data_IF_871126044643
#
_entry.id   IF_871126044643
#
_cell.length_a   1.000
_cell.length_b   1.000
_cell.length_c   1.000
_cell.angle_alpha   90.00
_cell.angle_beta   90.00
_cell.angle_gamma   90.00
#
_symmetry.space_group_name_H-M   'P 1'
#
loop_
_entity.id
_entity.type
_entity.pdbx_description
1 polymer ?
#
# COMPACT_ATOMS: atom_id res chain seq x y z
N UNK A 1 -2.45 -13.63 -3.19
CA UNK A 1 -1.66 -11.97 -3.62
C UNK A 1 -2.91 -11.11 -4.21
N UNK A 2 -2.60 -11.22 -5.47
CA UNK A 2 -3.68 -10.69 -6.71
C UNK A 2 -5.10 -10.36 -5.86
N UNK A 3 -5.36 -11.32 -5.33
CA UNK A 3 -7.16 -11.39 -4.89
C UNK A 3 -7.28 -10.02 -4.31
N UNK A 4 -6.20 -9.69 -3.08
CA UNK A 4 -6.87 -8.47 -2.21
C UNK A 4 -6.99 -6.99 -3.29
N UNK A 5 -5.87 -6.77 -3.74
CA UNK A 5 -6.10 -5.59 -4.84
C UNK A 5 -7.36 -5.27 -5.47
N UNK A 6 -7.88 -6.76 -6.00
CA UNK A 6 -8.73 -6.55 -7.27
C UNK A 6 -9.86 -6.26 -6.32
N UNK A 7 -10.08 -7.33 -5.04
CA UNK A 7 -11.09 -7.12 -4.22
C UNK A 7 -10.79 -5.50 -3.77
N UNK A 8 -10.43 -4.78 -3.11
CA UNK A 8 -10.15 -3.41 -2.97
C UNK A 8 -10.89 -2.40 -4.29
N UNK A 9 -10.70 -2.68 -5.62
CA UNK A 9 -11.22 -2.57 -6.75
C UNK A 9 -12.35 -2.97 -6.70
N UNK A 10 -12.99 -3.62 -6.71
CA UNK A 10 -14.43 -3.81 -6.76
C UNK A 10 -14.90 -3.15 -5.60
N UNK A 11 -14.48 -3.04 -4.20
CA UNK A 11 -15.29 -2.47 -3.00
C UNK A 11 -15.09 -0.89 -3.36
N UNK A 12 -14.16 -0.60 -4.19
CA UNK A 12 -14.25 1.04 -4.74
C UNK A 12 -14.55 1.39 -5.84
N UNK A 13 -15.44 0.40 -6.19
CA UNK A 13 -16.12 0.61 -7.94
C UNK A 13 -15.15 0.75 -8.88
N UNK A 14 -14.34 0.55 -8.71
CA UNK A 14 -13.41 0.67 -10.03
C UNK A 14 -13.47 -0.68 -10.75
N UNK A 15 -14.12 -0.14 -12.05
CA UNK A 15 -14.69 -1.17 -13.32
C UNK A 15 -13.40 -1.20 -13.76
N UNK A 16 -12.26 -0.57 -14.21
CA UNK A 16 -11.62 -0.05 -15.05
C UNK A 16 -10.12 -0.22 -14.61
N UNK A 17 -9.84 -1.99 -14.74
CA UNK A 17 -8.17 -2.36 -14.11
C UNK A 17 -7.22 -2.81 -15.34
N UNK A 18 -6.26 -2.79 -14.97
CA UNK A 18 -5.29 -3.23 -15.95
C UNK A 18 -4.16 -3.82 -15.08
N UNK A 19 -4.30 -5.05 -15.26
CA UNK A 19 -3.35 -6.17 -14.78
C UNK A 19 -1.73 -6.45 -15.51
N UNK A 20 -0.68 -5.67 -14.79
CA UNK A 20 0.48 -5.44 -15.67
C UNK A 20 1.47 -6.57 -15.14
N UNK A 21 1.99 -7.73 -15.58
CA UNK A 21 2.48 -8.56 -15.30
C UNK A 21 3.81 -9.39 -16.77
N UNK A 22 4.61 -9.91 -15.86
CA UNK A 22 5.81 -10.05 -16.62
C UNK A 22 5.10 -11.40 -18.08
N UNK A 23 5.82 -11.45 -19.25
CA UNK A 23 5.20 -12.24 -20.10
C UNK A 23 5.34 -13.76 -19.66
N UNK A 24 6.23 -14.26 -18.87
CA UNK A 24 6.16 -15.47 -18.73
C UNK A 24 5.11 -15.79 -17.58
N UNK A 25 4.25 -14.55 -16.80
CA UNK A 25 3.41 -15.51 -16.11
C UNK A 25 2.05 -15.06 -16.79
N UNK A 26 1.97 -14.63 -17.48
CA UNK A 26 0.68 -14.17 -18.22
C UNK A 26 -0.15 -15.09 -18.41
N UNK A 27 0.01 -16.88 -19.27
CA UNK A 27 -0.70 -17.76 -18.96
C UNK A 27 -1.12 -18.04 -17.91
N UNK A 28 -0.44 -18.30 -16.76
CA UNK A 28 -0.31 -18.98 -15.50
C UNK A 28 -1.73 -17.85 -14.55
N UNK A 29 -1.75 -16.24 -15.24
CA UNK A 29 -2.48 -15.45 -14.13
C UNK A 29 -3.78 -15.61 -15.61
N UNK A 30 -3.71 -15.83 -16.65
CA UNK A 30 -5.13 -15.43 -17.40
C UNK A 30 -5.57 -16.97 -16.55
N UNK A 31 -5.42 -18.00 -16.67
CA UNK A 31 -5.87 -19.26 -16.25
C UNK A 31 -6.36 -19.21 -15.02
N UNK A 32 -5.02 -18.17 -14.41
CA UNK A 32 -6.08 -18.57 -12.63
C UNK A 32 -7.35 -17.79 -12.18
N UNK A 33 -7.50 -16.66 -13.00
CA UNK A 33 -8.58 -15.62 -13.29
C UNK A 33 -9.63 -15.87 -14.11
N UNK A 34 -9.69 -17.36 -14.83
CA UNK A 34 -10.46 -17.85 -15.65
C UNK A 34 -11.11 -19.20 -14.66
N UNK A 35 -9.76 -20.45 -13.88
CA UNK A 35 -10.36 -21.33 -12.71
C UNK A 35 -10.35 -20.66 -11.26
N UNK A 36 -9.80 -20.16 -11.00
CA UNK A 36 -10.08 -19.46 -9.50
C UNK A 36 -11.52 -19.08 -9.17
N UNK A 37 -12.48 -19.77 -8.10
CA UNK A 37 -13.63 -19.13 -7.87
C UNK A 37 -13.80 -17.73 -7.30
N UNK A 38 -12.74 -18.02 -6.41
CA UNK A 38 -12.37 -16.60 -5.79
C UNK A 38 -12.05 -15.10 -6.68
N UNK A 39 -11.09 -15.11 -7.77
CA UNK A 39 -11.19 -14.44 -8.76
C UNK A 39 -12.48 -14.39 -9.60
N UNK A 40 -12.83 -15.22 -9.67
CA UNK A 40 -13.97 -15.33 -11.04
C UNK A 40 -15.01 -14.23 -10.11
N UNK A 41 -15.58 -14.06 -9.23
CA UNK A 41 -16.24 -13.12 -8.59
C UNK A 41 -16.35 -11.77 -8.56
N UNK A 42 -14.72 -11.40 -8.92
CA UNK A 42 -14.57 -10.09 -9.46
C UNK A 42 -14.62 -9.65 -10.38
N UNK A 43 -14.82 -8.53 -11.07
CA UNK A 43 -14.78 -7.75 -12.13
C UNK A 43 -13.28 -8.36 -12.95
N UNK A 44 -13.56 -8.82 -14.11
CA UNK A 44 -12.40 -9.74 -14.72
C UNK A 44 -11.14 -8.39 -14.82
N UNK A 45 -9.98 -8.37 -14.68
CA UNK A 45 -9.28 -7.01 -15.20
C UNK A 45 -8.47 -7.65 -16.66
N UNK A 46 -8.28 -6.22 -17.55
CA UNK A 46 -7.17 -6.48 -18.47
C UNK A 46 -6.15 -6.99 -17.87
N UNK A 47 -5.72 -8.22 -18.90
CA UNK A 47 -4.43 -8.46 -18.55
C UNK A 47 -3.30 -7.82 -19.50
N UNK A 48 -2.53 -7.28 -19.37
CA UNK A 48 -1.37 -6.32 -20.31
C UNK A 48 0.28 -7.02 -19.53
N UNK A 49 0.68 -8.05 -20.80
CA UNK A 49 2.34 -8.22 -20.67
C UNK A 49 3.19 -7.19 -22.03
N UNK A 50 3.63 -6.51 -21.11
CA UNK A 50 4.93 -5.50 -22.34
C UNK A 50 5.96 -6.80 -22.47
N UNK A 51 6.50 -6.23 -23.57
CA UNK A 51 7.36 -7.49 -24.20
C UNK A 51 8.84 -7.12 -23.71
N UNK A 52 8.98 -5.95 -23.66
CA UNK A 52 10.13 -5.07 -23.13
C UNK A 52 10.14 -5.03 -21.46
N UNK A 53 9.59 -6.14 -20.78
CA UNK A 53 9.30 -6.03 -19.27
C UNK A 53 10.32 -7.06 -18.60
N UNK A 54 11.53 -6.61 -18.01
CA UNK A 54 12.37 -7.72 -17.61
C UNK A 54 12.38 -7.77 -16.27
N UNK A 55 12.47 -8.63 -15.58
CA UNK A 55 12.30 -9.23 -14.02
C UNK A 55 13.20 -8.24 -13.08
N UNK A 56 14.26 -7.43 -13.85
CA UNK A 56 15.26 -6.80 -13.15
C UNK A 56 14.60 -5.36 -13.04
N UNK A 57 14.02 -4.95 -13.93
CA UNK A 57 12.92 -3.77 -14.20
C UNK A 57 12.79 -3.11 -13.11
N UNK A 58 13.02 -2.17 -12.92
CA UNK A 58 12.19 -1.52 -11.40
C UNK A 58 10.94 -0.32 -11.77
N UNK A 59 9.90 -0.19 -10.63
CA UNK A 59 8.78 0.45 -11.09
C UNK A 59 8.08 1.83 -11.53
N UNK A 60 9.18 2.33 -11.69
CA UNK A 60 9.17 3.33 -12.46
C UNK A 60 9.33 3.41 -14.03
N UNK A 61 9.93 2.38 -13.93
CA UNK A 61 10.47 2.18 -15.48
C UNK A 61 9.45 1.56 -16.29
N UNK A 62 8.79 0.78 -15.57
CA UNK A 62 7.16 0.29 -15.96
C UNK A 62 6.68 0.84 -16.62
N UNK A 63 6.04 2.02 -15.99
CA UNK A 63 5.04 2.92 -16.31
C UNK A 63 5.93 3.66 -17.90
N UNK A 64 7.00 3.60 -17.92
CA UNK A 64 7.75 4.29 -19.30
C UNK A 64 7.50 3.08 -20.65
N UNK A 65 6.86 1.81 -20.95
CA UNK A 65 6.30 1.19 -21.47
C UNK A 65 5.23 1.55 -22.74
N UNK A 66 5.63 1.58 -23.48
CA UNK A 66 4.35 2.24 -24.63
C UNK A 66 2.96 1.17 -24.82
N UNK A 67 3.39 0.58 -24.05
CA UNK A 67 1.93 -0.35 -23.91
C UNK A 67 0.97 -0.10 -22.37
N UNK A 68 1.97 0.55 -21.90
CA UNK A 68 1.64 0.50 -20.27
C UNK A 68 1.22 2.11 -20.19
N UNK A 69 1.85 2.84 -21.12
CA UNK A 69 1.44 4.35 -21.39
C UNK A 69 0.48 4.41 -22.34
N UNK A 70 0.12 3.73 -23.39
CA UNK A 70 -1.19 3.55 -23.73
C UNK A 70 -2.43 2.93 -22.92
N UNK A 71 -2.47 2.49 -21.61
CA UNK A 71 -3.33 2.26 -21.13
C UNK A 71 -4.11 3.39 -20.13
N UNK A 72 -2.90 4.37 -19.81
CA UNK A 72 -3.40 5.52 -18.95
C UNK A 72 -4.07 6.55 -19.91
N UNK A 73 -5.30 6.53 -20.16
CA UNK A 73 -6.00 7.72 -20.19
C UNK A 73 -6.65 8.36 -19.80
N UNK A 74 -6.81 8.72 -18.21
CA UNK A 74 -7.13 9.63 -17.19
C UNK A 74 -6.41 9.71 -15.80
N UNK A 75 -6.71 10.21 -14.93
CA UNK A 75 -6.08 10.30 -14.22
C UNK A 75 -6.41 8.90 -13.16
N UNK A 76 -5.55 8.00 -12.63
CA UNK A 76 -5.06 6.51 -12.13
C UNK A 76 -4.66 6.16 -11.04
N UNK A 77 -5.23 5.20 -10.37
CA UNK A 77 -4.67 4.75 -9.16
C UNK A 77 -3.43 3.63 -9.64
N UNK A 78 -2.66 3.59 -8.94
CA UNK A 78 -1.42 2.76 -8.83
C UNK A 78 -1.50 1.40 -7.98
N UNK A 79 -1.55 0.30 -7.34
CA UNK A 79 -2.23 -0.37 -6.28
C UNK A 79 -0.42 -1.57 -6.68
N UNK A 80 0.27 -1.98 -5.36
CA UNK A 80 1.10 -3.02 -5.92
C UNK A 80 0.39 -4.21 -5.76
N UNK A 81 0.95 -5.50 -6.34
CA UNK A 81 0.16 -7.09 -6.08
C UNK A 81 -0.18 -7.52 -4.74
N UNK A 82 0.87 -6.76 -3.90
CA UNK A 82 0.91 -7.71 -2.36
C UNK A 82 0.07 -6.46 -1.91
N UNK A 83 -0.76 -5.73 -1.99
CA UNK A 83 -1.53 -4.46 -1.01
C UNK A 83 -2.64 -5.54 -0.52
N UNK A 84 -2.67 -5.19 1.16
CA UNK A 84 -3.97 -5.79 1.46
C UNK A 84 -4.75 -4.53 2.12
N UNK A 85 -5.66 -4.58 1.32
CA UNK A 85 -6.47 -2.80 2.57
C UNK A 85 -7.68 -3.04 2.15
N UNK A 86 -8.30 -2.59 3.45
CA UNK A 86 -9.47 -2.47 3.78
C UNK A 86 -10.46 -1.02 3.65
N UNK A 87 -9.32 -0.28 3.52
CA UNK A 87 -9.99 1.44 3.27
C UNK A 87 -10.66 1.53 1.53
N UNK A 88 -11.78 1.89 1.73
CA UNK A 88 -12.45 2.09 0.33
C UNK A 88 -11.43 3.50 -0.16
N UNK A 89 -11.03 2.77 -2.00
CA UNK A 89 -10.58 3.66 -2.49
C UNK A 89 -11.62 5.21 -2.92
N UNK A 90 -12.77 5.12 -2.82
CA UNK A 90 -13.84 6.24 -3.12
C UNK A 90 -14.10 7.61 -2.15
N UNK A 91 -13.33 6.55 -0.51
CA UNK A 91 -13.03 7.87 0.56
C UNK A 91 -11.43 8.11 0.18
N UNK A 92 -10.40 7.43 -0.02
CA UNK A 92 -9.33 8.30 -0.34
C UNK A 92 -9.28 9.42 -1.82
N UNK A 93 -10.23 8.97 -2.58
CA UNK A 93 -10.66 9.84 -4.04
C UNK A 93 -11.21 10.95 -3.40
N UNK A 94 -12.20 10.77 -2.49
CA UNK A 94 -12.68 11.79 -1.88
C UNK A 94 -12.34 13.06 -1.49
N UNK A 95 -11.09 12.48 -0.48
CA UNK A 95 -9.72 13.53 0.21
C UNK A 95 -9.27 13.96 -0.42
N UNK A 96 -8.69 13.03 -1.98
CA UNK A 96 -8.03 13.32 -2.74
C UNK A 96 -8.60 14.92 -3.51
N UNK A 97 -9.58 14.52 -3.79
CA UNK A 97 -10.61 15.66 -4.57
C UNK A 97 -10.94 16.56 -4.43
N UNK A 98 -11.17 16.88 -2.30
CA UNK A 98 -11.75 17.58 -1.90
C UNK A 98 -10.37 18.47 -1.45
N UNK A 99 -9.32 17.92 -1.62
CA UNK A 99 -7.85 18.40 -1.28
C UNK A 99 -7.16 19.75 -2.57
N UNK A 100 -7.63 19.24 -3.56
CA UNK A 100 -7.33 19.80 -4.85
C UNK A 100 -8.14 21.34 -4.89
N UNK A 101 -8.81 21.62 -3.86
CA UNK A 101 -9.69 23.08 -3.38
C UNK A 101 -10.53 23.21 -4.99
N UNK A 102 -10.84 24.55 -4.94
CA UNK A 102 -11.53 25.41 -5.72
C UNK A 102 -10.50 25.11 -7.46
N UNK A 103 -9.28 24.69 -7.62
CA UNK A 103 -9.00 24.34 -8.85
C UNK A 103 -10.01 23.79 -9.25
N UNK A 104 -10.94 24.66 -10.28
CA UNK A 104 -11.97 23.95 -11.34
C UNK A 104 -11.85 22.36 -11.34
N UNK A 105 -13.26 22.01 -11.58
CA UNK A 105 -13.04 20.72 -12.42
C UNK A 105 -12.71 20.74 -14.02
N UNK A 106 -13.01 22.19 -14.08
CA UNK A 106 -12.19 22.66 -15.37
C UNK A 106 -11.39 22.13 -15.91
N UNK A 107 -11.17 21.42 -17.74
CA UNK A 107 -10.09 20.63 -17.77
C UNK A 107 -8.85 21.40 -18.22
N UNK A 108 -8.67 22.82 -18.34
CA UNK A 108 -7.68 23.62 -18.63
C UNK A 108 -6.53 23.89 -17.07
N UNK A 109 -7.06 23.45 -15.77
CA UNK A 109 -6.30 23.44 -15.10
C UNK A 109 -5.75 22.19 -14.33
N UNK A 110 -6.26 21.06 -15.01
CA UNK A 110 -5.83 19.19 -14.73
C UNK A 110 -4.13 19.39 -14.05
N UNK A 111 -3.33 20.03 -15.09
CA UNK A 111 -2.09 19.56 -14.54
C UNK A 111 -1.66 20.45 -13.18
N UNK A 112 -2.66 21.13 -12.57
CA UNK A 112 -2.14 21.97 -11.52
C UNK A 112 -2.90 20.65 -10.49
N UNK A 113 -3.18 19.98 -10.80
CA UNK A 113 -3.79 17.90 -9.93
C UNK A 113 -2.16 18.00 -8.80
N UNK A 114 -1.64 17.73 -7.55
CA UNK A 114 -1.15 17.13 -6.99
C UNK A 114 -1.89 15.69 -6.78
N UNK A 115 -0.73 14.81 -6.43
CA UNK A 115 -1.15 13.31 -6.10
C UNK A 115 -1.67 12.88 -4.62
N UNK A 116 -2.26 11.88 -4.54
CA UNK A 116 -1.96 11.67 -3.16
C UNK A 116 -0.92 10.21 -2.89
N UNK A 117 -0.36 9.76 -1.74
CA UNK A 117 -0.26 8.65 -1.67
C UNK A 117 -0.60 7.92 0.11
N UNK A 118 -0.68 6.59 0.24
CA UNK A 118 -1.11 6.17 1.49
C UNK A 118 0.11 5.44 1.90
N UNK A 119 0.19 6.14 3.33
CA UNK A 119 1.36 5.50 4.48
C UNK A 119 0.53 4.98 5.34
N UNK A 120 1.02 3.49 5.63
CA UNK A 120 0.43 3.15 6.93
C UNK A 120 1.42 3.26 8.45
N UNK A 121 0.93 3.06 9.48
CA UNK A 121 1.54 2.85 10.50
C UNK A 121 1.67 1.35 11.30
N UNK A 122 3.61 1.39 10.73
CA UNK A 122 3.60 -0.49 11.26
C UNK A 122 3.60 -0.59 12.92
N UNK A 123 2.48 -1.20 13.22
CA UNK A 123 1.95 -1.30 14.24
C UNK A 123 2.48 -2.68 14.83
N UNK A 124 1.97 -3.55 14.05
CA UNK A 124 3.20 -4.77 14.40
C UNK A 124 3.94 -5.38 13.75
N UNK A 125 4.59 -5.14 14.32
CA UNK A 125 6.39 -5.01 13.25
C UNK A 125 6.85 -6.38 13.92
N UNK A 126 6.41 -7.56 12.76
CA UNK A 126 7.70 -8.66 12.46
C UNK A 126 8.75 -7.93 12.46
N UNK A 127 9.51 -8.16 13.35
CA UNK A 127 11.05 -7.42 13.21
C UNK A 127 11.55 -6.40 12.01
N UNK A 128 10.93 -7.62 10.90
CA UNK A 128 11.77 -6.99 9.90
C UNK A 128 10.56 -6.13 8.62
N UNK A 129 9.33 -6.08 9.06
CA UNK A 129 8.62 -4.98 8.46
C UNK A 129 9.41 -3.56 7.91
N UNK A 130 10.05 -3.41 6.83
CA UNK A 130 10.49 -2.27 6.12
C UNK A 130 9.64 -1.08 6.15
N UNK A 131 10.03 -0.17 6.68
CA UNK A 131 9.74 1.50 6.98
C UNK A 131 10.65 2.51 6.42
N UNK A 132 9.94 4.07 6.40
CA UNK A 132 10.08 5.03 5.72
C UNK A 132 10.59 5.65 6.85
N UNK A 133 11.43 7.12 6.14
CA UNK A 133 11.47 8.17 6.50
C UNK A 133 10.35 9.03 6.12
N UNK A 134 9.67 9.73 6.45
CA UNK A 134 8.68 10.37 6.11
C UNK A 134 8.75 11.96 6.62
N UNK A 135 8.71 13.06 5.64
CA UNK A 135 8.25 14.65 6.35
C UNK A 135 7.18 14.73 5.99
N UNK A 136 6.13 15.36 7.27
CA UNK A 136 5.09 16.19 6.56
C UNK A 136 4.49 16.87 7.37
N UNK A 137 4.14 17.74 6.25
CA UNK A 137 3.46 19.22 7.07
C UNK A 137 1.73 19.07 6.92
N UNK A 138 1.06 19.02 8.33
CA UNK A 138 -0.14 18.78 8.57
C UNK A 138 -1.28 20.30 7.43
N UNK A 139 -2.24 19.91 7.18
CA UNK A 139 -2.97 20.46 6.17
C UNK A 139 -3.39 21.73 7.06
N UNK A 140 -3.70 22.98 6.72
CA UNK A 140 -3.68 23.72 7.77
C UNK A 140 -5.31 23.71 7.15
N UNK A 141 -6.24 23.34 8.37
CA UNK A 141 -7.62 23.21 8.23
C UNK A 141 -8.60 24.08 7.78
N UNK A 142 -9.00 23.72 6.56
CA UNK A 142 -10.46 24.66 6.03
C UNK A 142 -11.34 24.04 6.83
N UNK A 143 -11.67 25.85 7.11
CA UNK A 143 -12.50 25.94 8.96
C UNK A 143 -14.01 25.14 9.04
N UNK A 144 -14.51 24.32 7.87
CA UNK A 144 -15.61 23.48 7.76
C UNK A 144 -15.84 22.03 7.73
N UNK A 145 -14.65 21.02 7.84
CA UNK A 145 -14.92 19.90 8.11
C UNK A 145 -14.44 19.24 9.02
N UNK A 146 -15.17 18.83 10.30
CA UNK A 146 -15.30 18.53 11.65
C UNK A 146 -14.58 16.75 12.09
N UNK A 147 -14.38 16.44 10.89
CA UNK A 147 -13.83 14.66 11.55
C UNK A 147 -12.93 14.10 10.43
N UNK A 148 -12.40 14.23 9.75
CA UNK A 148 -11.48 13.55 9.14
C UNK A 148 -10.14 14.79 8.16
N UNK A 149 -10.13 15.58 8.59
CA UNK A 149 -8.33 16.28 8.37
C UNK A 149 -7.44 16.11 8.91
N UNK A 150 -7.49 15.30 9.83
CA UNK A 150 -6.39 14.81 10.66
C UNK A 150 -5.60 13.59 9.90
N UNK A 151 -6.05 12.88 9.13
CA UNK A 151 -5.21 11.72 8.32
C UNK A 151 -4.31 12.32 6.96
N UNK A 152 -4.74 13.63 7.18
CA UNK A 152 -4.20 14.29 5.44
C UNK A 152 -2.81 15.23 5.87
N UNK A 153 -1.90 14.96 5.09
CA UNK A 153 -0.94 15.83 5.32
C UNK A 153 -0.41 16.20 4.32
N UNK A 154 0.18 17.02 3.90
CA UNK A 154 1.72 17.27 2.86
C UNK A 154 2.86 16.78 2.93
N UNK A 155 3.48 16.23 1.97
CA UNK A 155 4.03 15.10 1.98
C UNK A 155 5.72 15.99 1.59
N UNK A 156 6.50 16.09 2.02
CA UNK A 156 7.42 16.95 1.67
C UNK A 156 8.97 15.78 1.52
N UNK A 157 8.83 15.05 2.30
CA UNK A 157 9.88 14.23 1.91
C UNK A 157 9.67 12.81 1.93
N UNK A 158 9.89 12.17 1.39
CA UNK A 158 10.11 10.56 1.31
C UNK A 158 11.41 9.54 1.14
N UNK A 159 12.06 8.80 1.85
CA UNK A 159 12.90 8.17 1.85
C UNK A 159 12.72 7.05 2.89
N UNK A 160 13.27 5.57 2.02
CA UNK A 160 12.90 4.13 2.86
C UNK A 160 14.29 4.06 3.91
N UNK A 161 13.82 3.20 4.85
CA UNK A 161 14.87 3.27 6.09
C UNK A 161 16.26 2.75 5.68
N UNK A 162 15.94 1.49 4.45
CA UNK A 162 17.53 0.75 4.11
C UNK A 162 18.43 2.03 3.48
N UNK A 163 17.81 3.14 2.52
CA UNK A 163 18.62 4.10 2.05
C UNK A 163 18.86 5.03 3.16
N UNK A 164 18.38 5.37 3.56
CA UNK A 164 18.53 6.38 5.11
C UNK A 164 19.27 5.56 6.06
N UNK A 165 19.83 4.37 6.17
CA UNK A 165 20.47 3.72 6.85
C UNK A 165 21.90 3.98 6.16
N UNK A 166 21.54 3.35 5.21
CA UNK A 166 22.74 3.34 4.20
C UNK A 166 23.82 4.64 3.58
N UNK A 167 22.63 5.87 3.73
CA UNK A 167 22.98 7.48 3.89
C UNK A 167 23.89 7.59 4.68
N UNK A 168 23.70 7.31 5.96
CA UNK A 168 24.04 7.61 7.13
C UNK A 168 25.09 7.04 7.53
N UNK A 169 25.55 5.30 7.18
CA UNK A 169 27.20 4.85 7.26
C UNK A 169 27.63 5.61 6.16
N UNK A 170 27.20 6.02 5.21
CA UNK A 170 28.40 6.50 4.05
C UNK A 170 28.84 8.09 4.75
N UNK A 171 27.97 8.88 5.08
CA UNK A 171 27.82 9.99 5.11
C UNK A 171 28.07 10.85 6.41
N UNK A 172 28.54 9.66 7.50
CA UNK A 172 28.60 9.63 8.68
C UNK A 172 27.80 10.60 9.92
N UNK A 173 26.00 10.96 8.92
CA UNK A 173 25.11 11.59 9.32
C UNK A 173 24.22 11.69 9.15
N UNK A 174 23.14 12.66 9.01
CA UNK A 174 21.94 12.49 8.75
C UNK A 174 21.96 14.06 7.34
N UNK A 175 22.34 14.43 6.59
CA UNK A 175 22.09 15.03 5.82
C UNK A 175 21.15 15.84 5.60
N UNK A 176 20.81 17.02 5.75
CA UNK A 176 19.35 18.13 5.67
C UNK A 176 19.59 19.43 5.03
N UNK A 177 19.22 19.37 3.97
CA UNK A 177 19.58 21.01 3.25
C UNK A 177 18.51 21.57 4.26
N UNK A 178 19.63 23.10 4.12
CA UNK A 178 19.31 24.37 4.90
C UNK A 178 18.18 25.11 4.20
N UNK A 179 17.88 24.42 2.96
CA UNK A 179 16.25 25.14 2.18
C UNK A 179 15.43 24.59 3.02
N UNK A 180 15.31 23.11 3.48
CA UNK A 180 14.18 22.53 3.58
C UNK A 180 13.60 23.33 5.48
N UNK A 181 15.28 23.21 6.09
CA UNK A 181 15.14 23.90 7.73
C UNK A 181 14.40 25.26 7.71
N UNK A 182 15.12 26.22 6.54
CA UNK A 182 14.63 27.57 6.17
C UNK A 182 12.94 27.64 6.11
N UNK A 183 12.67 26.67 5.24
CA UNK A 183 11.54 26.73 4.61
C UNK A 183 10.56 26.23 5.70
N UNK A 184 10.52 25.31 6.67
CA UNK A 184 9.60 24.70 7.64
C UNK A 184 9.65 25.57 8.90
N UNK A 185 9.50 27.07 9.31
CA UNK A 185 9.57 27.85 10.02
C UNK A 185 8.63 27.92 10.80
N UNK A 186 7.45 26.74 10.92
CA UNK A 186 6.41 26.17 11.55
C UNK A 186 5.78 25.02 12.13
N UNK A 187 5.69 23.76 11.07
CA UNK A 187 4.58 22.84 11.56
C UNK A 187 5.32 21.25 10.63
N UNK A 188 6.42 21.29 10.33
CA UNK A 188 7.19 19.94 9.50
C UNK A 188 7.67 18.87 10.43
N UNK A 189 7.09 17.36 10.64
CA UNK A 189 6.92 16.65 11.14
C UNK A 189 8.13 15.27 10.27
N UNK A 190 8.88 14.73 10.98
CA UNK A 190 9.40 14.04 10.75
C UNK A 190 9.01 12.73 11.44
N UNK A 191 8.64 11.46 10.21
CA UNK A 191 8.17 9.86 11.47
C UNK A 191 8.99 9.26 10.46
N UNK A 192 9.24 8.13 11.47
CA UNK A 192 9.97 7.01 10.71
C UNK A 192 9.01 5.52 11.43
N UNK A 193 7.93 5.86 12.17
CA UNK A 193 7.19 4.66 12.16
C UNK A 193 5.91 3.87 10.86
N UNK A 194 6.36 4.89 10.04
CA UNK A 194 5.42 5.00 8.92
C UNK A 194 5.68 3.81 8.24
N UNK A 195 5.40 3.43 7.44
CA UNK A 195 5.61 2.25 5.74
C UNK A 195 4.79 2.62 4.31
N UNK A 196 5.35 2.98 3.18
CA UNK A 196 4.59 3.24 2.27
C UNK A 196 3.68 2.00 1.95
N UNK A 197 2.52 2.45 1.88
CA UNK A 197 1.50 0.90 1.19
C UNK A 197 1.39 0.81 -0.49
N UNK A 198 2.39 1.84 -0.79
CA UNK A 198 2.69 1.36 -2.39
C UNK A 198 1.59 2.20 -3.08
N UNK A 199 0.18 2.45 -3.21
CA UNK A 199 -1.13 3.18 -2.82
C UNK A 199 -1.03 4.56 -3.51
N UNK A 200 -1.38 4.60 -4.41
CA UNK A 200 -1.08 6.20 -5.33
C UNK A 200 -2.21 6.69 -6.02
N UNK A 201 -2.54 8.07 -6.18
CA UNK A 201 -3.29 8.27 -6.84
C UNK A 201 -2.85 9.31 -7.85
N UNK A 202 -2.93 9.24 -8.76
CA UNK A 202 -1.83 9.87 -9.51
C UNK A 202 -2.56 11.12 -10.80
N UNK A 203 -2.51 12.06 -10.84
CA UNK A 203 -3.59 12.83 -11.90
C UNK A 203 -2.45 12.56 -13.67
N UNK A 204 -3.17 12.42 -14.45
CA UNK A 204 -2.72 12.00 -15.88
C UNK A 204 -1.69 12.20 -16.54
N UNK A 205 -1.10 13.64 -15.98
CA UNK A 205 0.28 14.48 -16.62
C UNK A 205 1.51 13.40 -15.91
N UNK A 206 1.43 12.64 -14.93
CA UNK A 206 2.54 11.76 -14.21
C UNK A 206 2.87 10.84 -14.97
N UNK A 207 1.92 10.49 -16.42
CA UNK A 207 2.79 9.72 -17.43
C UNK A 207 3.60 9.77 -18.35
N UNK A 208 3.08 11.58 -18.25
CA UNK A 208 4.23 12.40 -19.21
C UNK A 208 5.74 12.51 -18.52
N UNK A 209 5.35 12.77 -17.22
CA UNK A 209 6.72 13.04 -16.35
C UNK A 209 7.36 11.41 -16.52
N UNK A 210 6.96 10.52 -16.17
CA UNK A 210 7.66 8.92 -16.12
C UNK A 210 8.12 8.95 -17.03
N UNK A 211 7.62 9.30 -18.74
CA UNK A 211 8.12 8.60 -20.05
C UNK A 211 9.29 9.83 -20.24
N UNK A 212 9.59 11.13 -20.08
CA UNK A 212 10.69 12.09 -20.16
C UNK A 212 11.45 11.73 -19.58
N UNK A 213 11.62 11.09 -18.11
CA UNK A 213 12.59 11.38 -16.98
C UNK A 213 13.43 10.03 -16.90
N UNK A 214 13.86 9.38 -16.97
CA UNK A 214 14.86 8.30 -17.39
C UNK A 214 15.62 7.92 -16.05
N UNK A 215 15.77 9.28 -15.44
CA UNK A 215 16.03 8.78 -13.70
C UNK A 215 15.39 8.44 -12.84
N UNK A 216 13.99 8.32 -13.35
CA UNK A 216 12.93 7.96 -12.05
C UNK A 216 13.06 5.99 -12.43
N UNK A 217 13.99 5.58 -11.59
CA UNK A 217 13.82 4.19 -11.34
C UNK A 217 12.89 3.55 -10.53
N UNK A 218 12.85 3.71 -9.27
CA UNK A 218 11.73 3.54 -8.36
C UNK A 218 10.59 4.49 -8.09
N UNK A 219 9.20 4.08 -7.98
CA UNK A 219 8.01 4.89 -7.88
C UNK A 219 7.85 5.49 -6.59
N UNK A 220 8.32 4.82 -5.57
CA UNK A 220 8.33 5.11 -3.88
C UNK A 220 9.84 6.14 -3.72
N UNK A 221 10.85 5.63 -3.98
CA UNK A 221 12.07 6.79 -3.71
C UNK A 221 11.79 7.84 -5.04
N UNK A 222 12.06 7.76 -5.95
CA UNK A 222 12.36 8.65 -6.84
C UNK A 222 11.57 9.23 -7.31
N UNK A 223 10.27 9.29 -7.91
CA UNK A 223 9.12 9.77 -8.28
C UNK A 223 8.76 10.60 -6.85
N UNK A 224 8.00 9.69 -6.24
CA UNK A 224 7.47 9.80 -4.67
C UNK A 224 8.45 10.95 -4.15
N UNK A 225 9.47 10.37 -4.03
CA UNK A 225 10.94 10.84 -3.01
C UNK A 225 11.01 12.74 -3.88
N UNK A 226 11.39 12.58 -5.17
CA UNK A 226 11.95 13.77 -5.60
C UNK A 226 10.83 14.87 -5.94
N UNK A 227 9.98 14.40 -6.42
CA UNK A 227 8.56 15.37 -6.36
C UNK A 227 8.12 15.80 -4.73
N UNK A 228 7.81 15.30 -4.09
CA UNK A 228 8.06 15.80 -2.31
C UNK A 228 9.10 16.85 -2.22
N UNK A 229 10.38 16.66 -3.12
CA UNK A 229 11.35 17.51 -2.42
C UNK A 229 11.55 18.69 -3.55
N UNK A 230 10.51 18.44 -4.64
CA UNK A 230 10.59 19.47 -5.81
C UNK A 230 9.76 20.65 -5.22
N UNK A 231 8.76 20.71 -3.99
CA UNK A 231 7.56 21.69 -3.76
C UNK A 231 8.66 22.88 -3.22
N UNK A 232 9.64 22.24 -2.03
CA UNK A 232 10.82 22.97 -1.36
C UNK A 232 12.24 23.62 -1.93
N UNK A 233 12.87 22.55 -2.78
CA UNK A 233 13.95 22.71 -3.06
C UNK A 233 14.06 23.54 -4.68
N UNK A 234 14.33 25.09 -4.67
CA UNK A 234 14.26 25.40 -5.93
C UNK A 234 15.52 24.75 -6.80
N UNK A 235 14.69 25.36 -8.09
CA UNK A 235 15.48 24.41 -9.21
C UNK A 235 15.09 22.81 -9.26
N UNK A 236 14.62 22.21 -9.12
CA UNK A 236 14.52 20.55 -8.78
C UNK A 236 13.00 20.61 -9.24
N UNK A 237 11.70 21.22 -9.83
CA UNK A 237 11.30 20.75 -10.78
C UNK A 237 11.45 21.51 -12.27
N UNK A 238 12.01 21.91 -12.29
CA UNK A 238 12.65 22.81 -13.78
C UNK A 238 13.16 21.10 -13.86
N UNK A 239 14.38 20.78 -13.39
CA UNK A 239 14.96 19.85 -13.06
C UNK A 239 14.78 18.67 -13.91
N UNK A 240 13.63 18.59 -13.22
CA UNK A 240 12.60 17.00 -13.72
C UNK A 240 11.97 16.82 -14.54
N UNK A 241 11.69 18.42 -15.39
CA UNK A 241 10.99 18.47 -16.30
C UNK A 241 9.20 18.89 -16.35
N UNK A 242 8.94 18.90 -15.03
CA UNK A 242 7.78 19.07 -14.38
C UNK A 242 6.83 20.21 -15.01
N UNK A 243 7.46 21.35 -15.40
CA UNK A 243 7.02 22.32 -16.36
C UNK A 243 6.60 21.96 -17.51
N UNK A 244 7.23 21.23 -18.23
CA UNK A 244 7.32 20.96 -19.72
C UNK A 244 5.59 19.40 -20.06
N UNK A 245 5.82 18.54 -18.84
CA UNK A 245 4.51 17.95 -18.74
C UNK A 245 3.28 18.83 -18.16
N UNK A 246 3.35 20.03 -17.48
CA UNK A 246 1.87 20.60 -17.28
C UNK A 246 1.50 21.79 -17.98
N UNK A 247 2.47 22.22 -19.14
CA UNK A 247 2.18 23.08 -20.33
C UNK A 247 1.76 22.51 -21.82
N UNK A 248 1.93 21.86 -21.93
CA UNK A 248 1.50 20.80 -22.40
C UNK A 248 -0.44 20.64 -23.22
N UNK A 249 -0.92 21.45 -22.07
CA UNK A 249 -2.45 22.07 -22.36
C UNK A 249 -2.89 23.48 -23.28
N UNK A 250 -1.60 24.49 -23.02
CA UNK A 250 -1.58 25.44 -23.47
C UNK A 250 -1.00 26.37 -24.75
N UNK A 251 -1.24 25.11 -25.59
CA UNK A 251 -0.66 25.12 -27.24
C UNK A 251 -2.13 25.55 -28.02
N UNK A 252 -3.52 25.18 -27.31
CA UNK A 252 -4.60 25.70 -28.15
C UNK A 252 -5.55 26.12 -28.18
N UNK A 253 -5.78 27.45 -27.55
CA UNK A 253 -5.98 28.56 -27.36
C UNK A 253 -5.44 30.19 -26.99
N UNK A 254 -4.04 30.49 -27.60
CA UNK A 254 -3.97 31.55 -27.25
C UNK A 254 -3.46 32.49 -28.38
N UNK A 255 -4.45 32.87 -29.19
CA UNK A 255 -4.76 33.49 -30.48
C UNK A 255 -4.06 34.68 -29.88
N UNK A 256 -2.60 34.93 -30.13
CA UNK A 256 -1.28 35.99 -30.18
C UNK A 256 -2.20 37.42 -29.85
N UNK A 257 -2.75 38.21 -28.42
CA UNK A 257 -2.93 39.75 -28.00
C UNK A 257 -1.63 40.30 -28.26
N UNK A 258 -1.29 40.87 -29.54
CA UNK A 258 -0.07 41.46 -29.19
C UNK A 258 0.35 42.82 -28.61
N UNK A 259 -0.86 43.13 -27.43
CA UNK A 259 -1.23 44.28 -27.14
C UNK A 259 -0.28 44.57 -26.09
N UNK A 260 0.50 43.44 -25.36
CA UNK A 260 1.72 43.99 -24.18
C UNK A 260 3.00 44.34 -24.38
N UNK A 261 3.19 44.25 -25.97
CA UNK A 261 4.32 45.13 -26.69
C UNK A 261 4.51 46.54 -25.99
N UNK A 262 4.59 47.12 -25.00
CA UNK A 262 4.70 48.20 -24.48
C UNK A 262 6.29 48.28 -23.11
N UNK A 263 6.74 48.99 -24.06
CA UNK A 263 8.14 49.13 -22.97
C UNK A 263 8.00 49.85 -22.05
N UNK A 264 8.79 49.58 -21.13
CA UNK A 264 9.02 50.08 -19.44
C UNK A 264 7.92 49.44 -18.92
N UNK A 265 8.05 48.38 -17.82
CA UNK A 265 7.29 47.91 -16.18
C UNK A 265 9.05 47.05 -15.67
N UNK A 266 9.55 48.29 -14.95
CA UNK A 266 10.46 47.56 -13.97
C UNK A 266 9.59 46.60 -13.11
N UNK A 267 9.35 45.03 -13.34
CA UNK A 267 9.34 44.46 -12.81
C UNK A 267 10.51 43.55 -11.62
N UNK A 268 10.23 44.02 -10.26
CA UNK A 268 10.96 43.55 -9.26
C UNK A 268 11.31 41.98 -9.54
N UNK A 269 12.51 40.83 -9.56
CA UNK A 269 12.33 39.63 -9.59
C UNK A 269 11.35 39.11 -9.04
N UNK A 270 10.49 38.81 -10.04
CA UNK A 270 8.70 37.63 -9.49
C UNK A 270 9.92 36.62 -8.45
N UNK A 271 9.02 36.62 -7.13
CA UNK A 271 9.94 35.30 -6.15
C UNK A 271 8.62 34.39 -6.43
N UNK A 272 7.93 34.54 -7.25
CA UNK A 272 6.71 33.28 -7.97
C UNK A 272 7.46 32.15 -7.64
N UNK A 273 7.86 31.31 -6.96
CA UNK A 273 8.01 29.94 -7.25
C UNK A 273 6.86 29.39 -7.72
N UNK A 274 6.96 28.69 -9.17
CA UNK A 274 5.93 28.27 -9.97
C UNK A 274 5.39 27.00 -9.52
N UNK A 275 3.70 26.95 -9.45
CA UNK A 275 3.44 26.33 -8.27
C UNK A 275 3.12 24.51 -8.61
N UNK A 276 4.63 23.76 -8.55
CA UNK A 276 5.00 22.70 -8.23
C UNK A 276 3.39 22.02 -7.40
N UNK A 277 2.64 20.99 -7.93
CA UNK A 277 1.78 20.55 -7.54
C UNK A 277 1.82 19.60 -6.40
N UNK A 278 0.68 20.26 -5.36
CA UNK A 278 1.41 19.40 -3.73
C UNK A 278 1.04 17.64 -4.21
N UNK A 279 2.50 17.42 -3.25
CA UNK A 279 2.24 15.75 -2.93
C UNK A 279 1.57 15.58 -1.32
N UNK A 280 0.31 14.82 -1.46
CA UNK A 280 -0.26 14.64 -0.43
C UNK A 280 -0.08 13.48 0.20
N UNK A 281 0.26 12.85 1.83
CA UNK A 281 0.06 11.99 2.35
C UNK A 281 -1.05 11.17 3.29
N UNK A 282 -1.49 10.47 2.64
CA UNK A 282 -2.89 9.99 4.28
C UNK A 282 -1.82 9.15 5.08
N UNK A 283 -1.74 9.48 6.35
CA UNK A 283 -1.41 8.57 7.32
C UNK A 283 -2.44 7.65 7.75
N UNK A 284 -2.49 6.48 7.51
CA UNK A 284 -3.11 5.62 8.43
C UNK A 284 -2.53 5.27 10.04
N UNK A 285 -3.49 5.28 10.71
CA UNK A 285 -3.00 4.78 11.88
C UNK A 285 -4.27 3.99 13.14
N UNK A 286 -3.97 3.33 13.64
CA UNK A 286 -4.76 2.63 13.97
C UNK A 286 -4.20 0.39 13.42
N UNK A 287 -4.87 -0.32 13.82
CA UNK A 287 -5.36 -1.50 13.70
C UNK A 287 -5.52 -1.44 12.12
N UNK A 288 -7.21 -0.97 12.80
CA UNK A 288 -8.51 -1.37 11.58
C UNK A 288 -8.95 0.32 11.20
N UNK A 289 -9.54 0.27 9.82
CA UNK A 289 -9.38 -0.71 9.09
C UNK A 289 -7.69 -1.26 8.44
N UNK A 290 -7.57 -2.42 7.98
CA UNK A 290 -6.34 -2.85 7.71
C UNK A 290 -5.49 -2.50 6.67
N UNK A 291 -4.60 -2.16 7.00
CA UNK A 291 -4.01 -2.09 5.61
C UNK A 291 -2.57 -1.73 5.72
N UNK A 292 -2.10 -2.91 4.89
CA UNK A 292 -0.71 -3.57 4.92
C UNK A 292 -0.32 -4.09 3.76
N UNK A 293 1.13 -3.70 3.02
CA UNK A 293 1.85 -4.94 2.51
C UNK A 293 2.46 -6.17 2.52
N UNK A 294 2.25 -6.96 2.26
CA UNK A 294 2.70 -8.78 2.41
C UNK A 294 3.46 -9.18 0.95
N UNK A 295 5.19 -8.42 1.65
CA UNK A 295 5.91 -8.71 0.82
C UNK A 295 7.34 -9.56 1.56
N UNK A 296 7.08 -10.40 2.51
CA UNK A 296 7.91 -11.05 3.17
C UNK A 296 7.01 -12.17 4.30
N UNK A 297 7.69 -13.08 4.02
CA UNK A 297 7.12 -14.23 4.47
C UNK A 297 6.47 -14.26 6.20
N UNK A 298 7.12 -13.30 7.09
CA UNK A 298 6.46 -12.98 8.45
C UNK A 298 5.52 -12.29 8.46
N UNK A 299 5.23 -11.28 7.32
CA UNK A 299 3.97 -10.15 7.13
C UNK A 299 3.28 -11.16 6.41
N UNK A 300 3.42 -12.10 5.35
CA UNK A 300 2.35 -13.02 4.81
C UNK A 300 1.86 -13.59 6.17
N UNK A 301 2.40 -14.60 7.05
CA UNK A 301 2.10 -15.28 8.06
C UNK A 301 1.05 -14.42 9.46
N UNK A 302 1.56 -13.38 9.87
CA UNK A 302 1.26 -12.26 10.56
C UNK A 302 -0.27 -11.59 10.06
N UNK A 303 -0.32 -11.37 8.73
CA UNK A 303 -1.84 -10.56 7.88
C UNK A 303 -2.27 -11.95 7.69
N UNK A 304 -2.25 -13.21 7.61
CA UNK A 304 -2.77 -14.55 7.33
C UNK A 304 -3.31 -14.46 8.57
N UNK A 305 -2.63 -14.86 9.59
CA UNK A 305 -3.24 -15.07 11.39
C UNK A 305 -4.42 -14.31 11.52
N UNK A 306 -4.11 -12.76 11.16
CA UNK A 306 -5.06 -11.54 11.52
C UNK A 306 -6.12 -11.95 10.91
N UNK A 307 -6.34 -12.35 9.50
CA UNK A 307 -7.13 -12.46 8.61
C UNK A 307 -8.18 -13.84 8.98
N UNK A 308 -7.57 -14.85 9.41
CA UNK A 308 -8.03 -15.58 10.18
C UNK A 308 -9.09 -15.46 11.48
N UNK A 309 -8.51 -14.59 12.49
CA UNK A 309 -9.09 -14.26 13.42
C UNK A 309 -10.02 -13.31 13.39
N UNK A 310 -10.52 -13.21 12.02
CA UNK A 310 -11.17 -12.10 12.15
C UNK A 310 -12.80 -12.62 12.72
N UNK A 311 -14.12 -12.30 12.70
CA UNK A 311 -15.20 -12.97 13.00
C UNK A 311 -16.21 -13.31 12.23
N UNK A 312 -16.71 -14.41 11.65
CA UNK A 312 -17.80 -14.83 10.58
C UNK A 312 -18.50 -13.63 10.77
N UNK A 313 -18.81 -13.69 8.78
CA UNK A 313 -19.64 -12.94 8.56
C UNK A 313 -21.22 -13.16 9.01
N UNK A 314 -21.43 -14.38 9.18
CA UNK A 314 -22.97 -14.75 9.71
C UNK A 314 -23.06 -14.37 11.04
N UNK A 315 -21.99 -14.42 11.83
CA UNK A 315 -22.00 -14.01 13.39
C UNK A 315 -22.24 -12.90 13.94
N UNK A 316 -21.73 -12.01 13.08
CA UNK A 316 -21.62 -10.49 12.96
C UNK A 316 -22.69 -9.58 12.70
N UNK A 317 -23.89 -9.23 13.78
CA UNK A 317 -24.69 -8.01 13.78
C UNK A 317 -24.47 -7.00 12.58
N UNK A 318 -25.80 -6.82 11.77
CA UNK A 318 -25.63 -5.80 10.40
C UNK A 318 -25.10 -4.65 10.99
N UNK A 319 -24.93 -4.13 12.38
CA UNK A 319 -24.87 -2.80 12.69
C UNK A 319 -23.40 -2.38 12.82
N UNK A 320 -22.00 -3.27 12.74
CA UNK A 320 -21.14 -3.41 12.76
C UNK A 320 -20.01 -3.12 11.34
N UNK A 321 -18.92 -2.09 11.60
CA UNK A 321 -18.26 -1.91 10.31
C UNK A 321 -17.24 -3.52 10.08
N UNK A 322 -17.84 -4.70 9.31
CA UNK A 322 -17.90 -5.59 8.98
C UNK A 322 -16.18 -5.59 8.01
N UNK A 323 -15.07 -6.26 8.38
CA UNK A 323 -14.01 -6.27 7.76
C UNK A 323 -14.64 -7.23 6.02
N UNK A 324 -14.23 -6.84 5.35
CA UNK A 324 -14.66 -7.11 3.79
C UNK A 324 -13.93 -8.22 3.22
N UNK A 325 -12.70 -8.70 4.11
CA UNK A 325 -12.33 -10.02 3.87
C UNK A 325 -12.52 -11.23 4.95
N UNK A 326 -13.37 -10.75 5.77
CA UNK A 326 -14.24 -12.21 6.51
C UNK A 326 -14.90 -12.78 5.80
N UNK A 327 -14.59 -14.49 5.92
CA UNK A 327 -15.23 -15.32 5.37
C UNK A 327 -16.85 -15.52 5.82
N UNK A 328 -17.60 -15.69 4.97
CA UNK A 328 -19.10 -16.01 5.42
C UNK A 328 -19.25 -16.81 6.24
N UNK A 329 -18.68 -18.42 6.14
CA UNK A 329 -18.53 -19.47 6.87
C UNK A 329 -17.03 -19.20 7.68
N UNK A 330 -17.16 -20.04 9.09
CA UNK A 330 -15.54 -20.16 9.40
C UNK A 330 -16.33 -21.55 10.32
N UNK A 331 -15.21 -22.48 10.07
CA UNK A 331 -15.33 -23.51 11.06
C UNK A 331 -14.57 -23.18 12.16
N UNK A 332 -15.83 -23.04 12.90
CA UNK A 332 -15.40 -22.54 14.81
C UNK A 332 -14.99 -23.56 15.16
N UNK A 333 -13.56 -23.47 15.36
CA UNK A 333 -12.84 -24.57 16.43
C UNK A 333 -12.18 -23.60 17.51
N UNK A 334 -12.90 -23.85 19.04
CA UNK A 334 -12.28 -23.19 20.00
C UNK A 334 -10.82 -24.08 20.09
N UNK A 335 -9.51 -23.83 20.19
CA UNK A 335 -8.50 -24.61 20.56
C UNK A 335 -8.11 -25.50 19.48
N UNK A 336 -7.26 -25.33 18.51
CA UNK A 336 -6.27 -25.57 17.84
C UNK A 336 -4.96 -25.77 18.74
N UNK A 337 -4.34 -26.74 18.94
CA UNK A 337 -2.69 -26.79 19.08
C UNK A 337 -1.90 -26.41 18.22
N UNK A 338 -0.66 -26.04 17.87
CA UNK A 338 0.28 -25.78 16.98
C UNK A 338 0.64 -27.33 16.41
N UNK A 339 0.77 -27.22 14.90
CA UNK A 339 1.14 -28.30 14.27
C UNK A 339 0.50 -29.38 14.13
N UNK A 340 -0.92 -29.10 13.42
CA UNK A 340 -1.93 -29.67 13.03
C UNK A 340 -2.53 -30.16 11.83
N UNK A 341 -2.61 -31.10 11.24
CA UNK A 341 -3.22 -30.96 9.99
C UNK A 341 -4.52 -32.05 9.76
N UNK A 342 -4.88 -31.32 9.20
CA UNK A 342 -6.35 -31.84 8.37
C UNK A 342 -6.68 -31.82 6.90
N UNK A 343 -6.81 -32.95 6.28
CA UNK A 343 -7.05 -33.19 5.13
C UNK A 343 -8.14 -32.88 4.62
N UNK A 344 -7.93 -32.70 3.15
CA UNK A 344 -9.24 -31.77 2.31
C UNK A 344 -10.74 -32.59 2.46
N UNK A 345 -11.91 -32.26 2.42
CA UNK A 345 -12.64 -32.50 2.15
C UNK A 345 -13.17 -33.17 3.24
N UNK A 346 -12.72 -33.12 4.57
CA UNK A 346 -13.08 -33.41 5.64
C UNK A 346 -14.33 -32.30 6.59
N UNK A 347 -15.19 -32.92 7.73
CA UNK A 347 -16.35 -31.91 7.75
C UNK A 347 -16.31 -32.84 9.50
N UNK A 348 -15.65 -32.11 10.32
CA UNK A 348 -15.48 -32.11 11.85
C UNK A 348 -16.54 -30.87 12.55
N UNK A 349 -17.44 -31.60 13.41
CA UNK A 349 -17.95 -30.60 14.44
C UNK A 349 -18.12 -30.95 15.95
N UNK A 350 -17.91 -30.02 16.58
CA UNK A 350 -17.94 -30.32 18.23
C UNK A 350 -16.28 -30.96 17.89
N UNK A 351 -14.96 -30.85 17.54
CA UNK A 351 -14.31 -32.41 17.78
C UNK A 351 -13.06 -31.69 17.99
N UNK A 352 -12.13 -32.37 18.96
CA UNK A 352 -10.81 -31.48 19.29
C UNK A 352 -9.66 -32.50 18.95
N UNK A 353 -8.48 -31.43 18.31
CA UNK A 353 -7.92 -32.31 17.78
C UNK A 353 -6.00 -31.45 18.30
N UNK A 354 -5.52 -32.52 19.14
CA UNK A 354 -4.52 -32.20 19.81
C UNK A 354 -3.43 -32.13 19.00
N UNK A 355 -2.21 -31.37 19.52
CA UNK A 355 -1.24 -30.10 18.78
C UNK A 355 -0.37 -31.93 18.23
N UNK A 356 0.44 -31.88 17.02
CA UNK A 356 1.22 -32.61 16.05
C UNK A 356 0.19 -33.65 16.15
N UNK A 357 -1.32 -33.49 15.57
CA UNK A 357 -2.27 -34.87 15.02
C UNK A 357 -2.48 -34.51 13.53
N UNK A 358 -2.95 -35.35 12.65
CA UNK A 358 -2.97 -35.37 11.17
C UNK A 358 -4.46 -36.09 10.98
N UNK A 359 -5.86 -35.25 10.89
CA UNK A 359 -7.14 -35.90 10.72
C UNK A 359 -6.63 -36.14 9.64
N UNK A 360 -6.97 -37.30 8.79
CA UNK A 360 -7.10 -37.77 7.29
C UNK A 360 -8.36 -37.21 6.69
N UNK A 361 -8.06 -36.97 5.14
CA UNK A 361 -9.23 -36.16 4.37
C UNK A 361 -10.19 -36.83 4.17
N UNK A 362 -11.31 -36.39 4.01
CA UNK A 362 -12.65 -37.00 3.47
C UNK A 362 -13.62 -37.76 4.99
N UNK A 363 -12.93 -37.12 5.86
CA UNK A 363 -13.20 -37.42 7.63
C UNK A 363 -14.50 -36.98 8.08
N UNK A 364 -15.97 -37.46 8.22
CA UNK A 364 -16.64 -36.89 8.81
C UNK A 364 -16.81 -37.21 10.54
N UNK A 365 -16.61 -36.57 10.84
CA UNK A 365 -16.64 -36.35 12.77
C UNK A 365 -17.29 -35.83 13.47
N UNK A 366 -17.59 -36.39 14.29
CA UNK A 366 -18.88 -34.96 15.72
C UNK A 366 -18.23 -36.00 17.12
N UNK A 367 -17.86 -34.69 17.91
CA UNK A 367 -17.33 -34.84 19.42
C UNK A 367 -16.67 -35.78 19.41
N UNK A 368 -15.49 -35.71 18.67
CA UNK A 368 -14.50 -37.04 18.29
C UNK A 368 -13.02 -36.17 19.09
N UNK A 369 -12.67 -37.09 19.81
CA UNK A 369 -10.93 -36.29 20.09
C UNK A 369 -10.11 -37.14 19.23
N UNK A 370 -9.19 -36.50 18.87
CA UNK A 370 -7.79 -36.94 18.11
C UNK A 370 -6.92 -36.58 18.87
N UNK A 371 -6.18 -37.59 19.21
CA UNK A 371 -4.77 -37.67 20.39
C UNK A 371 -3.93 -38.25 18.98
N UNK A 372 -2.46 -38.26 19.19
CA UNK A 372 -1.40 -38.86 19.13
C UNK A 372 -1.46 -40.09 19.62
N UNK A 373 -1.19 -41.39 19.00
CA UNK A 373 -0.85 -42.84 19.03
C UNK A 373 0.13 -43.02 19.71
N UNK A 374 0.50 -42.29 21.06
CA UNK A 374 1.38 -42.85 21.77
C UNK A 374 0.86 -42.83 23.48
N UNK A 375 0.31 -43.79 23.60
CA UNK A 375 -0.20 -44.12 25.11
C UNK A 375 0.18 -46.17 24.60
N UNK A 376 1.06 -46.70 24.87
CA UNK A 376 1.07 -47.90 25.46
C UNK A 376 2.64 -48.43 26.55
N UNK A 377 2.53 -47.47 27.32
CA UNK A 377 3.50 -47.27 28.19
C UNK A 377 3.66 -47.14 29.49
N UNK A 378 2.55 -48.04 29.90
CA UNK A 378 1.99 -47.91 31.47
C UNK A 378 2.33 -48.96 31.54
N UNK A 379 3.66 -49.16 32.94
CA UNK A 379 3.81 -49.12 34.19
C UNK A 379 3.75 -50.37 34.91
N UNK A 380 5.06 -50.53 36.08
CA UNK A 380 5.16 -51.54 36.97
C UNK A 380 6.29 -51.15 37.86
N UNK A 381 5.95 -50.92 39.18
CA UNK A 381 5.19 -50.83 40.09
C UNK A 381 5.92 -50.51 40.95
N UNK A 382 5.20 -49.34 42.39
CA UNK A 382 5.47 -49.07 43.36
C UNK A 382 6.38 -50.11 44.48
N UNK A 383 6.97 -49.50 45.42
CA UNK A 383 6.52 -48.63 47.05
C UNK A 383 7.62 -48.98 48.25
N UNK A 384 7.40 -47.83 48.97
CA UNK A 384 7.42 -47.89 50.17
C UNK A 384 9.30 -48.15 50.97
N UNK A 385 9.26 -46.80 51.59
CA UNK A 385 9.81 -46.47 52.71
C UNK A 385 10.64 -47.41 53.85
N UNK A 386 11.57 -45.76 54.30
CA UNK A 386 12.39 -46.86 55.95
C UNK A 386 13.40 -47.49 56.13
N UNK A 387 14.34 -46.74 56.19
CA UNK A 387 14.80 -46.31 57.46
C UNK A 387 15.98 -47.29 58.61
N UNK A 388 17.36 -46.91 58.53
CA UNK A 388 18.25 -47.31 59.24
C UNK A 388 19.71 -48.06 58.37
N UNK A 389 20.50 -47.47 58.78
CA UNK A 389 21.82 -48.26 58.96
C UNK A 389 22.17 -49.55 58.84
N UNK A 390 23.06 -49.94 58.40
CA UNK A 390 25.00 -50.44 58.86
C UNK A 390 25.91 -50.17 58.01
N UNK A 391 26.80 -50.26 58.82
CA UNK A 391 28.35 -50.55 58.07
C UNK A 391 28.92 -51.43 57.38
N UNK A 392 29.64 -51.14 56.49
CA UNK A 392 30.86 -51.95 56.45
C UNK A 392 31.78 -51.45 55.05
#
# INVERSE_FOLDING_TARGET
MIYYPLKFCKMSNISDVTLITHPSALACIESALQQNPDLKSLPMPKVLAPQELQATMATAQLLRLPEVQSCIESDFFLLPCDLVCEIEGAYLLQMWMASQGQIPMAEEKRYLRGALCVYYHAQNAAKDEALDLIAVEPLRHIKNSARSSHKLSKLLMSIGMDTVKSNLDRDKGFLLRRSFAKRQATQAKMLTGYRDAHLYIFPYWVKDLARRQERLVSISEDLIGLWAKSTWQRGLHEKLGMGACLSQQKESYEENDYRELSTITHQPPRNDIPEVPPLLAYLHTGSTPLVCRVDNPALLLSTSLRLAKLESSEEVDHTANRSPFAQDQKIASPEFGSYSYIGNDSVLRDCEVQEGNAVPGQTEAKNEKFMPLFEDLEEEDTENSEILADSC
#
